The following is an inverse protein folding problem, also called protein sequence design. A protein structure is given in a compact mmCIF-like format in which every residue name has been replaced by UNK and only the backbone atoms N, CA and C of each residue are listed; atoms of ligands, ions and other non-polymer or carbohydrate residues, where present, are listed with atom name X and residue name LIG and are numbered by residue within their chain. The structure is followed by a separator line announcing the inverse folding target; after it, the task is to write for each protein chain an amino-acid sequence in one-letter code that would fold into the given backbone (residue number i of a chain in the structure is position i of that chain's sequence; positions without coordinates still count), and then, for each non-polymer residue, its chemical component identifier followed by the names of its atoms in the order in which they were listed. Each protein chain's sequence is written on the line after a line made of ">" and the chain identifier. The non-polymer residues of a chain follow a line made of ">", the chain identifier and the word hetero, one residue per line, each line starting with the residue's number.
data_IF_917482262289
#
_entry.id   IF_917482262289
#
_cell.length_a   1.000
_cell.length_b   1.000
_cell.length_c   1.000
_cell.angle_alpha   90.00
_cell.angle_beta   90.00
_cell.angle_gamma   90.00
#
_symmetry.space_group_name_H-M   'P 1'
#
loop_
_entity.id
_entity.type
_entity.pdbx_description
1 polymer ?
#
# COMPACT_ATOMS: atom_id res chain seq x y z
N UNK A 1 -6.59 24.69 13.16
CA UNK A 1 -5.02 23.66 13.07
C UNK A 1 -5.74 22.53 13.41
N UNK A 2 -5.25 21.79 12.27
CA UNK A 2 -5.84 20.02 12.06
C UNK A 2 -4.80 19.19 12.87
N UNK A 3 -4.97 17.99 13.66
CA UNK A 3 -4.53 17.55 13.86
C UNK A 3 -3.83 16.38 13.29
N UNK A 4 -2.62 15.29 13.64
CA UNK A 4 -1.78 14.35 12.95
C UNK A 4 -3.27 13.27 12.46
N UNK A 5 -4.30 12.95 13.71
CA UNK A 5 -4.75 12.14 12.79
C UNK A 5 -5.51 12.57 11.16
N UNK A 6 -6.02 13.87 11.13
CA UNK A 6 -6.66 14.43 10.18
C UNK A 6 -5.52 14.68 9.25
N UNK A 7 -4.20 15.16 9.26
CA UNK A 7 -3.49 15.06 8.64
C UNK A 7 -3.30 13.72 7.94
N UNK A 8 -3.25 12.88 8.70
CA UNK A 8 -2.95 11.54 7.89
C UNK A 8 -3.87 10.81 7.31
N UNK A 9 -5.13 11.45 7.28
CA UNK A 9 -6.22 10.83 6.76
C UNK A 9 -6.30 11.60 5.25
N UNK A 10 -5.99 13.02 5.62
CA UNK A 10 -6.44 13.15 4.22
C UNK A 10 -5.11 13.39 3.41
N UNK A 11 -3.80 12.78 3.46
CA UNK A 11 -2.78 12.08 2.99
C UNK A 11 -3.08 10.73 2.59
N UNK A 12 -3.98 9.88 2.84
CA UNK A 12 -4.60 8.66 2.43
C UNK A 12 -6.05 9.38 1.31
N UNK A 13 -6.29 10.24 1.51
CA UNK A 13 -7.31 10.59 0.73
C UNK A 13 -6.74 11.10 -0.45
N UNK A 14 -5.67 11.65 -0.62
CA UNK A 14 -4.65 12.65 -1.61
C UNK A 14 -4.55 11.35 -2.60
N UNK A 15 -4.36 9.95 -1.98
CA UNK A 15 -3.94 8.53 -3.10
C UNK A 15 -5.07 8.44 -3.78
N UNK A 16 -6.43 8.04 -3.73
CA UNK A 16 -7.30 8.13 -4.22
C UNK A 16 -8.20 9.25 -4.92
N UNK A 17 -8.40 10.40 -4.30
CA UNK A 17 -9.23 11.50 -4.57
C UNK A 17 -7.72 12.98 -4.85
N UNK A 18 -8.13 14.13 -5.51
CA UNK A 18 -8.24 14.66 -5.31
C UNK A 18 -8.57 15.94 -4.15
N UNK A 19 -7.30 16.18 -3.66
CA UNK A 19 -7.44 17.60 -2.74
C UNK A 19 -8.14 18.55 -3.19
N UNK A 20 -9.21 19.38 -2.00
CA UNK A 20 -9.08 20.68 -2.33
C UNK A 20 -7.90 21.69 -2.30
N UNK A 21 -7.92 22.99 -2.50
CA UNK A 21 -6.60 24.05 -2.40
C UNK A 21 -6.46 24.29 -1.11
N UNK A 22 -7.95 24.18 0.04
CA UNK A 22 -7.75 24.40 1.22
C UNK A 22 -6.95 23.09 2.04
N UNK A 23 -7.39 21.73 1.37
CA UNK A 23 -7.17 20.56 2.32
C UNK A 23 -5.55 20.84 2.10
N UNK A 24 -5.27 20.85 0.64
CA UNK A 24 -3.93 21.08 0.18
C UNK A 24 -3.11 22.01 1.22
N UNK A 25 -3.18 23.15 1.11
CA UNK A 25 -2.62 24.18 2.11
C UNK A 25 -2.36 23.89 3.44
N UNK A 26 -3.97 23.41 4.42
CA UNK A 26 -3.50 23.10 5.82
C UNK A 26 -2.67 22.15 5.45
N UNK A 27 -3.05 20.82 4.94
CA UNK A 27 -2.10 19.91 5.09
C UNK A 27 -0.51 20.11 5.24
N UNK A 28 -0.12 20.77 3.82
CA UNK A 28 0.93 21.35 4.02
C UNK A 28 1.86 22.17 4.74
N UNK A 29 0.81 22.86 5.20
CA UNK A 29 1.03 23.48 6.86
C UNK A 29 1.63 22.64 7.88
N UNK A 30 0.56 21.81 8.24
CA UNK A 30 0.76 20.28 9.47
C UNK A 30 2.20 20.13 8.94
N UNK A 31 2.60 19.83 7.59
CA UNK A 31 3.54 18.51 7.18
C UNK A 31 4.96 19.63 7.44
N UNK A 32 4.81 20.57 7.56
CA UNK A 32 5.99 21.54 7.78
C UNK A 32 6.56 21.80 9.15
N UNK A 33 5.86 21.54 10.52
CA UNK A 33 5.59 22.19 11.52
C UNK A 33 5.76 20.23 12.11
N UNK A 34 5.36 19.16 11.68
CA UNK A 34 5.34 18.34 12.31
C UNK A 34 6.17 16.88 11.21
N UNK A 35 7.56 16.77 11.95
CA UNK A 35 8.23 15.71 11.28
C UNK A 35 7.66 14.43 11.35
N UNK A 36 6.87 13.92 11.83
CA UNK A 36 6.22 12.37 12.17
C UNK A 36 5.40 12.67 10.83
N UNK A 37 4.30 13.70 10.33
CA UNK A 37 3.49 13.40 9.41
C UNK A 37 4.53 14.28 7.92
N UNK A 38 5.71 14.66 8.10
CA UNK A 38 6.39 14.65 6.82
C UNK A 38 6.90 13.92 6.40
N UNK A 39 7.65 12.58 7.39
CA UNK A 39 7.84 11.64 7.09
C UNK A 39 6.97 10.42 6.55
N UNK A 40 5.95 10.69 7.36
CA UNK A 40 4.51 9.63 6.60
C UNK A 40 3.89 10.27 5.23
N UNK A 41 3.99 11.44 5.09
CA UNK A 41 3.66 11.92 3.41
C UNK A 41 4.87 11.14 2.49
N UNK A 42 6.34 11.59 2.85
CA UNK A 42 7.16 10.86 1.97
C UNK A 42 7.10 9.30 1.70
N UNK A 43 6.69 8.57 2.98
CA UNK A 43 6.43 7.34 2.79
C UNK A 43 5.38 6.66 1.68
N UNK A 44 4.09 7.53 2.05
CA UNK A 44 2.85 7.23 0.96
C UNK A 44 3.53 7.63 -0.22
N UNK A 45 3.84 8.32 -0.39
CA UNK A 45 4.65 8.87 -2.35
C UNK A 45 5.63 7.63 -3.02
N UNK A 46 6.01 7.07 -1.93
CA UNK A 46 7.17 5.79 -2.06
C UNK A 46 6.14 4.58 -2.45
N UNK A 47 5.93 4.73 -2.00
CA UNK A 47 5.37 3.33 -1.97
C UNK A 47 4.00 3.17 -3.13
N UNK A 48 3.77 4.72 -3.56
CA UNK A 48 2.65 4.85 -4.61
C UNK A 48 3.71 4.34 -5.67
N UNK A 49 4.67 5.29 -5.53
CA UNK A 49 6.42 4.86 -6.68
C UNK A 49 6.21 3.74 -7.22
N UNK A 50 6.34 2.68 -6.13
CA UNK A 50 6.72 1.44 -6.13
C UNK A 50 5.49 0.66 -6.43
N UNK A 51 4.44 0.72 -6.14
CA UNK A 51 3.08 0.24 -7.12
C UNK A 51 3.13 0.73 -8.59
N UNK A 52 2.91 2.02 -9.01
CA UNK A 52 3.19 1.94 -10.09
C UNK A 52 4.42 1.60 -11.38
N UNK A 53 5.78 1.25 -10.46
CA UNK A 53 6.44 0.84 -11.53
C UNK A 53 6.61 -0.87 -11.06
N UNK A 54 5.72 -1.59 -10.25
CA UNK A 54 5.30 -3.04 -10.39
C UNK A 54 4.17 -2.92 -11.45
N UNK A 55 3.00 -2.20 -11.24
CA UNK A 55 1.87 -2.20 -12.47
C UNK A 55 2.30 -2.01 -13.90
N UNK A 56 4.13 -1.24 -14.01
CA UNK A 56 4.38 -1.29 -15.35
C UNK A 56 5.50 -2.56 -15.98
N UNK A 57 5.77 -3.25 -15.21
CA UNK A 57 6.04 -4.89 -15.52
C UNK A 57 5.24 -5.26 -16.52
N UNK A 58 5.65 -5.31 -17.96
CA UNK A 58 4.86 -6.46 -18.72
C UNK A 58 4.24 -7.93 -18.29
N UNK A 59 3.60 -8.46 -18.02
CA UNK A 59 3.43 -9.40 -17.42
C UNK A 59 4.31 -10.87 -17.89
N UNK A 60 5.47 -11.36 -17.38
CA UNK A 60 5.50 -12.75 -17.96
C UNK A 60 4.82 -13.63 -17.46
N UNK A 61 4.49 -14.75 -18.22
CA UNK A 61 3.50 -15.15 -18.57
C UNK A 61 2.73 -15.51 -17.13
N UNK A 62 1.87 -15.62 -16.77
CA UNK A 62 0.97 -16.06 -16.13
C UNK A 62 0.96 -17.44 -15.75
N UNK A 63 2.11 -17.69 -14.48
CA UNK A 63 1.94 -19.14 -13.88
C UNK A 63 0.37 -19.19 -12.74
N UNK A 64 -0.62 -19.75 -13.46
CA UNK A 64 -1.52 -20.52 -13.20
C UNK A 64 -1.26 -20.99 -11.59
N UNK A 65 -1.49 -20.72 -10.81
CA UNK A 65 -1.00 -21.44 -9.34
C UNK A 65 -2.71 -22.19 -8.87
N UNK A 66 -3.88 -22.82 -10.30
CA UNK A 66 -4.90 -22.91 -9.50
C UNK A 66 -4.78 -25.08 -9.99
N UNK A 67 -3.44 -25.14 -9.46
CA UNK A 67 -3.35 -27.02 -9.40
C UNK A 67 -2.72 -27.42 -8.54
N UNK A 68 -2.77 -27.62 -7.01
CA UNK A 68 -2.66 -28.46 -5.86
C UNK A 68 -4.06 -28.60 -5.08
N UNK A 69 -5.08 -29.64 -5.46
CA UNK A 69 -6.06 -29.95 -4.34
C UNK A 69 -6.31 -31.53 -5.18
N UNK A 70 -5.31 -32.13 -4.14
CA UNK A 70 -5.88 -33.84 -4.13
C UNK A 70 -4.70 -34.65 -4.22
N UNK A 71 -4.55 -35.18 -3.10
CA UNK A 71 -5.03 -35.95 -2.42
C UNK A 71 -4.53 -36.51 -0.63
N UNK A 72 -4.31 -36.05 0.60
CA UNK A 72 -3.82 -37.37 1.52
C UNK A 72 -4.78 -38.14 1.74
N UNK A 73 -5.24 -39.05 1.08
CA UNK A 73 -5.39 -40.07 2.03
C UNK A 73 -5.54 -41.60 1.31
N UNK A 74 -5.09 -42.14 2.46
CA UNK A 74 -4.45 -43.82 2.48
C UNK A 74 -3.11 -43.70 2.20
N UNK A 75 -2.49 -44.75 3.30
CA UNK A 75 -2.04 -46.09 3.54
C UNK A 75 -0.93 -45.98 2.70
N UNK A 76 0.25 -46.97 3.44
CA UNK A 76 -0.02 -48.09 4.35
C UNK A 76 1.29 -48.45 4.91
N UNK A 77 1.76 -48.65 6.14
CA UNK A 77 2.50 -49.48 6.50
C UNK A 77 3.66 -50.39 5.80
N UNK A 78 4.97 -50.20 6.29
CA UNK A 78 5.87 -51.67 6.43
C UNK A 78 7.33 -51.47 6.98
N UNK A 79 7.60 -51.70 7.79
CA UNK A 79 9.17 -52.76 8.32
C UNK A 79 10.31 -51.62 8.28
N UNK A 80 10.61 -51.24 9.41
CA UNK A 80 11.95 -51.79 10.16
C UNK A 80 11.88 -51.27 11.91
#
# INVERSE_FOLDING_TARGET
>A
MMNCREATRLMSEAQDRKLTLRENAELKFHKMMCTGCRNFGNQMDSIRAFMQEFAKVPEAPEQDVSQEKSNHKDAEQKDK
#
